data_IF_257612654688
#
_entry.id   IF_257612654688
#
_cell.length_a   1.000
_cell.length_b   1.000
_cell.length_c   1.000
_cell.angle_alpha   90.00
_cell.angle_beta   90.00
_cell.angle_gamma   90.00
#
_symmetry.space_group_name_H-M   'P 1'
#
loop_
_entity.id
_entity.type
_entity.pdbx_description
1 polymer ?
#
# COMPACT_ATOMS: atom_id res chain seq x y z
N UNK A 1 -11.18 33.18 3.81
CA UNK A 1 -9.71 33.98 3.93
C UNK A 1 -8.91 33.64 3.26
N UNK A 2 -8.18 33.98 2.53
CA UNK A 2 -7.43 33.41 0.96
C UNK A 2 -6.34 32.52 1.60
N UNK A 3 -5.94 31.48 1.09
CA UNK A 3 -5.17 30.49 1.69
C UNK A 3 -3.57 31.04 0.85
N UNK A 4 -2.87 31.32 1.03
CA UNK A 4 -1.28 31.10 0.75
C UNK A 4 -1.02 29.70 -0.26
N UNK A 5 -1.06 28.78 0.05
CA UNK A 5 -0.49 27.86 -0.39
C UNK A 5 -1.92 27.05 -1.60
N UNK A 6 -1.85 26.40 -2.71
CA UNK A 6 -2.39 25.28 -2.82
C UNK A 6 -1.56 23.94 -3.20
N UNK A 7 -1.95 22.65 -2.77
CA UNK A 7 -1.10 21.88 -2.89
C UNK A 7 -2.27 20.82 -3.19
N UNK A 8 -1.32 19.38 -3.62
CA UNK A 8 -2.42 18.33 -4.04
C UNK A 8 -1.43 17.05 -3.77
N UNK A 9 -2.22 15.99 -3.50
CA UNK A 9 -1.52 14.72 -3.22
C UNK A 9 -2.53 13.82 -3.79
N UNK A 10 -2.04 13.01 -4.56
CA UNK A 10 -2.38 11.79 -5.16
C UNK A 10 -1.54 10.17 -4.16
N UNK A 11 -2.94 9.70 -4.58
CA UNK A 11 -2.04 8.24 -4.03
C UNK A 11 -2.70 7.00 -4.88
N UNK A 12 -1.75 6.05 -5.40
CA UNK A 12 -2.28 5.29 -6.20
C UNK A 12 -1.43 3.88 -5.91
N UNK A 13 -2.69 3.39 -6.16
CA UNK A 13 -2.29 1.43 -5.67
C UNK A 13 -3.05 0.85 -7.29
N UNK A 14 -2.88 -0.48 -7.06
CA UNK A 14 -3.09 -1.54 -8.14
C UNK A 14 -4.79 -1.03 -8.72
N UNK A 15 -5.32 -1.38 -7.52
CA UNK A 15 -7.27 -1.51 -7.55
C UNK A 15 -7.75 0.06 -7.87
N UNK A 16 -7.16 1.22 -6.99
CA UNK A 16 -7.60 2.54 -6.94
C UNK A 16 -6.72 4.12 -6.49
N UNK A 17 -7.29 5.14 -7.18
CA UNK A 17 -6.34 6.49 -6.81
C UNK A 17 -7.46 7.04 -6.19
N UNK A 18 -6.57 7.73 -5.05
CA UNK A 18 -7.72 8.90 -4.35
C UNK A 18 -6.60 9.88 -4.23
N UNK A 19 -6.86 10.96 -4.57
CA UNK A 19 -6.89 12.50 -4.86
C UNK A 19 -7.24 13.44 -4.10
N UNK A 20 -6.71 14.82 -3.59
CA UNK A 20 -7.34 15.59 -3.11
C UNK A 20 -6.21 16.94 -3.43
N UNK A 21 -6.84 17.97 -3.41
CA UNK A 21 -6.37 19.19 -3.67
C UNK A 21 -6.81 19.90 -2.24
N UNK A 22 -5.81 20.51 -1.74
CA UNK A 22 -5.97 21.38 0.09
C UNK A 22 -5.15 22.22 0.09
N UNK A 23 -5.42 23.35 0.84
CA UNK A 23 -4.27 24.11 1.22
C UNK A 23 -3.97 23.99 2.72
N UNK A 24 -2.84 25.72 3.39
CA UNK A 24 -1.71 24.47 4.12
C UNK A 24 -2.32 24.38 5.42
N UNK A 25 -3.90 25.30 5.79
CA UNK A 25 -4.24 24.88 6.84
C UNK A 25 -5.17 23.22 7.00
N UNK A 26 -4.83 22.32 6.06
CA UNK A 26 -5.67 21.35 6.23
C UNK A 26 -7.08 21.30 4.83
N UNK A 27 -7.91 22.02 4.81
CA UNK A 27 -8.75 22.45 4.55
C UNK A 27 -8.43 21.63 2.70
N UNK A 28 -9.65 20.99 2.83
CA UNK A 28 -9.69 19.76 1.63
C UNK A 28 -10.82 20.84 1.07
N UNK A 29 -10.42 21.17 -0.68
CA UNK A 29 -10.95 21.97 -1.62
C UNK A 29 -11.88 21.43 -2.59
N UNK A 30 -10.96 19.72 -2.77
CA UNK A 30 -11.60 19.05 -3.89
C UNK A 30 -10.84 17.74 -3.83
N UNK A 31 -11.62 16.66 -3.66
CA UNK A 31 -11.56 15.09 -3.57
C UNK A 31 -12.17 14.44 -4.86
N UNK A 32 -10.83 13.60 -5.63
CA UNK A 32 -11.38 12.56 -6.94
C UNK A 32 -10.70 11.04 -6.58
N UNK A 33 -11.86 10.14 -6.98
CA UNK A 33 -11.11 8.87 -6.78
C UNK A 33 -11.18 8.24 -7.99
N UNK A 34 -10.64 7.35 -8.27
CA UNK A 34 -10.04 6.64 -9.57
C UNK A 34 -9.94 5.40 -9.96
N UNK A 35 -10.18 4.78 -10.66
CA UNK A 35 -9.30 3.62 -10.94
C UNK A 35 -7.37 3.52 -10.37
N UNK A 36 -8.16 2.08 -10.39
CA UNK A 36 -5.90 1.72 -9.96
C UNK A 36 -5.33 2.02 -11.41
N UNK A 37 -4.03 2.30 -11.51
CA UNK A 37 -2.77 3.07 -12.63
C UNK A 37 -1.70 2.49 -12.24
N UNK A 38 -1.33 1.32 -11.53
CA UNK A 38 0.24 0.62 -11.28
C UNK A 38 0.57 0.69 -12.65
N UNK A 39 1.96 1.50 -12.86
CA UNK A 39 2.54 1.69 -14.30
C UNK A 39 3.22 0.23 -14.59
N UNK A 40 3.48 -0.21 -13.81
CA UNK A 40 3.92 -1.95 -14.36
C UNK A 40 2.56 -2.60 -14.87
N UNK A 41 1.49 -2.19 -14.74
CA UNK A 41 0.13 -3.01 -15.42
C UNK A 41 -0.26 -2.69 -16.49
N UNK A 42 -0.03 -1.19 -16.68
CA UNK A 42 -0.26 0.09 -17.93
C UNK A 42 0.41 0.68 -18.74
N UNK A 43 1.78 0.40 -18.37
CA UNK A 43 2.84 1.01 -18.66
C UNK A 43 3.21 2.36 -18.40
N UNK A 44 4.34 3.03 -18.51
CA UNK A 44 4.33 4.53 -17.49
C UNK A 44 3.80 5.62 -18.38
N UNK A 45 3.89 5.54 -19.86
CA UNK A 45 2.56 6.85 -20.65
C UNK A 45 1.44 6.69 -20.25
N UNK A 46 1.00 5.25 -20.11
CA UNK A 46 -0.53 5.43 -19.90
C UNK A 46 -1.10 5.78 -18.18
N UNK A 47 -0.39 5.10 -17.72
CA UNK A 47 -0.14 5.27 -16.47
C UNK A 47 -0.15 7.33 -15.80
N UNK A 48 1.07 7.90 -16.10
CA UNK A 48 0.84 9.17 -16.28
C UNK A 48 -0.37 10.24 -17.17
N UNK A 49 -0.68 9.84 -18.14
CA UNK A 49 -1.99 10.48 -19.11
C UNK A 49 -3.19 9.85 -18.14
N UNK A 50 -3.85 8.61 -17.69
CA UNK A 50 -4.43 8.15 -16.70
C UNK A 50 -4.72 9.54 -15.23
N UNK A 51 -3.34 9.54 -13.96
CA UNK A 51 -3.06 10.36 -13.67
C UNK A 51 -3.22 11.81 -13.60
N UNK A 52 -2.81 12.48 -15.08
CA UNK A 52 -2.67 13.42 -15.74
C UNK A 52 -4.81 13.62 -15.63
N UNK A 53 -5.52 12.80 -16.28
CA UNK A 53 -6.76 13.06 -16.52
C UNK A 53 -7.51 13.29 -15.23
N UNK A 54 -7.38 12.51 -13.88
CA UNK A 54 -7.58 12.35 -12.51
C UNK A 54 -7.31 14.10 -12.37
N UNK A 55 -5.99 14.28 -11.93
CA UNK A 55 -5.39 15.36 -11.61
C UNK A 55 -5.96 16.80 -11.83
N UNK A 56 -6.11 17.00 -13.10
CA UNK A 56 -6.86 18.07 -14.22
C UNK A 56 -8.36 18.14 -13.65
N UNK A 57 -8.93 17.39 -13.32
CA UNK A 57 -10.33 17.42 -13.19
C UNK A 57 -9.82 17.25 -11.36
N UNK A 58 -9.45 17.06 -10.54
CA UNK A 58 -9.19 17.45 -9.30
C UNK A 58 -9.10 18.93 -9.13
N UNK A 59 -8.58 19.31 -10.14
CA UNK A 59 -7.70 20.88 -9.93
C UNK A 59 -9.03 21.87 -10.55
N UNK A 60 -9.30 21.49 -11.68
CA UNK A 60 -10.34 22.12 -11.82
C UNK A 60 -12.09 22.24 -11.05
N UNK A 61 -12.34 21.15 -10.66
CA UNK A 61 -12.91 20.67 -9.09
C UNK A 61 -12.76 21.71 -7.57
N UNK A 62 -11.79 22.22 -7.49
CA UNK A 62 -11.62 22.88 -6.69
C UNK A 62 -10.81 24.10 -6.50
N UNK A 63 -10.19 24.73 -7.93
CA UNK A 63 -10.21 26.15 -8.16
C UNK A 63 -11.56 26.57 -8.83
N UNK A 64 -12.24 25.98 -9.73
CA UNK A 64 -12.83 26.18 -11.05
C UNK A 64 -12.57 26.99 -12.10
N UNK A 65 -11.03 27.02 -12.15
CA UNK A 65 -9.74 27.59 -13.09
C UNK A 65 -8.42 26.55 -13.52
N UNK A 66 -9.22 26.62 -15.04
CA UNK A 66 -8.06 25.21 -15.52
C UNK A 66 -6.66 25.66 -15.78
N UNK A 67 -6.40 27.02 -15.27
CA UNK A 67 -5.08 27.73 -15.16
C UNK A 67 -4.51 27.90 -13.73
N UNK A 68 -5.21 27.76 -12.67
CA UNK A 68 -4.95 27.97 -11.56
C UNK A 68 -3.63 27.27 -11.55
N UNK A 69 -2.74 28.33 -10.74
CA UNK A 69 -1.46 27.32 -10.44
C UNK A 69 -1.45 26.64 -8.94
N UNK A 70 -0.27 25.22 -8.81
CA UNK A 70 -0.75 24.23 -8.11
C UNK A 70 0.80 24.79 -7.47
N UNK A 71 1.17 25.18 -6.43
CA UNK A 71 2.52 24.98 -5.87
C UNK A 71 3.45 23.79 -5.48
N UNK A 72 2.44 22.59 -5.32
CA UNK A 72 2.80 21.31 -4.90
C UNK A 72 1.73 20.04 -5.32
N UNK A 73 2.38 19.41 -5.92
CA UNK A 73 1.74 18.15 -6.01
C UNK A 73 2.47 16.80 -5.40
N UNK A 74 2.44 16.22 -4.75
CA UNK A 74 2.81 14.86 -4.17
C UNK A 74 2.14 13.57 -4.35
N UNK A 75 3.07 12.57 -5.03
CA UNK A 75 2.21 11.25 -5.68
C UNK A 75 2.84 10.31 -4.81
N UNK A 76 2.07 9.29 -4.06
CA UNK A 76 2.59 8.25 -3.87
C UNK A 76 1.78 7.27 -4.75
N UNK A 77 2.91 6.32 -5.63
CA UNK A 77 2.35 5.36 -6.85
C UNK A 77 3.17 3.88 -6.33
N UNK A 78 2.01 2.95 -6.59
CA UNK A 78 3.33 1.81 -6.21
C UNK A 78 3.76 1.35 -7.40
N UNK A 79 5.21 0.91 -7.08
CA UNK A 79 5.85 0.61 -8.04
C UNK A 79 7.14 1.36 -8.66
N UNK A 80 6.75 2.94 -7.93
CA UNK A 80 7.67 4.02 -8.40
C UNK A 80 9.18 3.72 -8.65
N UNK A 81 9.45 2.73 -7.98
CA UNK A 81 11.14 2.74 -7.49
C UNK A 81 11.67 2.29 -9.17
N UNK A 82 10.78 1.45 -9.89
CA UNK A 82 11.50 0.73 -10.99
C UNK A 82 11.03 2.13 -12.51
N UNK A 83 11.18 2.69 -12.31
CA UNK A 83 10.90 3.79 -13.09
C UNK A 83 11.58 4.88 -13.19
N UNK A 84 12.79 5.34 -11.76
CA UNK A 84 13.29 6.34 -11.93
C UNK A 84 12.83 7.75 -11.70
N UNK A 85 12.87 8.59 -12.37
CA UNK A 85 12.58 10.09 -12.66
C UNK A 85 11.12 10.27 -14.12
N UNK A 86 11.07 8.68 -14.27
CA UNK A 86 10.30 8.91 -15.48
C UNK A 86 8.80 9.44 -15.63
N UNK A 87 8.32 8.83 -14.30
CA UNK A 87 6.89 9.41 -14.44
C UNK A 87 7.01 11.10 -13.79
N UNK A 88 7.63 11.59 -12.86
CA UNK A 88 7.63 12.95 -13.01
C UNK A 88 8.11 13.90 -14.28
N UNK A 89 8.79 13.28 -15.26
CA UNK A 89 9.10 13.83 -16.68
C UNK A 89 7.86 13.81 -16.88
N UNK A 90 6.93 12.82 -17.09
CA UNK A 90 5.90 13.12 -18.20
C UNK A 90 4.47 13.67 -17.37
N UNK A 91 4.47 13.63 -16.07
CA UNK A 91 3.51 14.56 -15.61
C UNK A 91 3.70 16.02 -15.81
N UNK A 92 5.01 16.01 -15.82
CA UNK A 92 5.53 17.69 -15.38
C UNK A 92 5.04 17.96 -16.84
N UNK A 93 5.22 17.27 -18.49
CA UNK A 93 4.63 17.64 -19.38
C UNK A 93 3.12 18.03 -19.52
N UNK A 94 2.41 17.13 -18.89
CA UNK A 94 1.04 17.00 -19.23
C UNK A 94 0.32 18.21 -17.91
N UNK A 95 1.14 18.24 -16.77
CA UNK A 95 0.26 19.16 -15.75
C UNK A 95 1.24 20.55 -15.51
N UNK A 96 1.18 21.61 -16.41
CA UNK A 96 2.51 22.26 -16.66
C UNK A 96 2.45 23.05 -15.30
N UNK A 97 0.87 23.73 -14.82
CA UNK A 97 0.92 24.52 -14.09
C UNK A 97 1.15 24.26 -12.39
N UNK A 98 1.71 22.90 -12.35
CA UNK A 98 2.24 22.25 -11.07
C UNK A 98 3.43 23.01 -10.93
N UNK A 99 4.46 23.72 -9.86
CA UNK A 99 5.03 24.52 -9.77
C UNK A 99 6.20 23.46 -9.29
N UNK A 100 5.86 22.24 -8.52
CA UNK A 100 6.70 21.27 -7.88
C UNK A 100 6.12 20.38 -7.64
N UNK A 101 6.35 18.96 -8.60
CA UNK A 101 6.39 17.87 -8.66
C UNK A 101 7.03 16.80 -8.24
N UNK A 102 6.95 15.85 -7.02
CA UNK A 102 7.26 14.70 -6.06
C UNK A 102 6.43 13.45 -6.14
N UNK A 103 7.32 12.48 -7.25
CA UNK A 103 6.40 11.43 -7.05
C UNK A 103 7.37 10.11 -6.06
N UNK A 104 6.81 9.34 -4.92
CA UNK A 104 7.56 8.58 -4.10
C UNK A 104 6.73 7.24 -4.53
N UNK A 105 7.78 6.02 -3.67
CA UNK A 105 6.64 4.94 -3.37
C UNK A 105 5.18 5.11 -2.21
N UNK A 106 4.59 4.20 -2.44
CA UNK A 106 3.06 3.86 -1.87
C UNK A 106 3.60 4.33 0.05
N UNK A 107 4.43 3.52 0.17
CA UNK A 107 5.33 3.36 1.35
C UNK A 107 5.82 4.17 2.07
N UNK A 108 6.13 5.10 1.25
CA UNK A 108 6.77 6.88 1.54
C UNK A 108 5.80 7.52 2.49
N UNK A 109 4.67 7.46 1.69
CA UNK A 109 3.64 8.00 2.06
C UNK A 109 3.33 7.80 3.33
N UNK A 110 3.39 6.71 3.70
CA UNK A 110 2.64 5.73 5.07
C UNK A 110 3.57 6.17 5.80
N UNK A 111 4.89 6.06 5.57
CA UNK A 111 6.16 6.48 6.95
C UNK A 111 5.86 8.09 7.05
N UNK A 112 5.38 9.00 6.54
CA UNK A 112 5.35 10.45 6.71
C UNK A 112 4.14 10.26 7.65
N UNK A 113 2.97 10.18 7.01
CA UNK A 113 1.91 10.26 7.49
C UNK A 113 1.75 9.93 8.91
N UNK A 114 2.38 8.79 9.73
CA UNK A 114 2.77 8.03 10.61
C UNK A 114 3.86 8.59 11.42
N UNK A 115 4.81 9.01 11.33
CA UNK A 115 5.94 9.42 11.65
C UNK A 115 6.58 10.91 11.26
N UNK A 116 5.93 11.39 10.46
CA UNK A 116 6.22 12.86 9.93
C UNK A 116 7.57 12.64 8.93
N UNK A 117 8.78 13.31 8.98
CA UNK A 117 9.97 13.69 8.54
C UNK A 117 10.86 12.81 9.29
N UNK A 118 10.56 11.50 10.32
CA UNK A 118 11.35 10.85 10.91
C UNK A 118 11.72 9.71 10.20
N UNK A 119 13.02 9.35 10.58
CA UNK A 119 13.69 8.20 10.29
C UNK A 119 12.55 7.29 10.57
N UNK A 120 12.65 5.86 10.02
CA UNK A 120 11.76 4.98 10.20
C UNK A 120 11.27 3.57 8.84
N UNK A 121 10.24 3.04 9.41
CA UNK A 121 9.80 2.03 8.28
C UNK A 121 8.32 1.73 8.43
N UNK A 122 7.68 1.44 7.02
CA UNK A 122 6.63 1.06 7.24
C UNK A 122 6.34 -0.31 6.06
N UNK A 123 5.72 -1.33 6.81
CA UNK A 123 5.63 -2.64 6.23
C UNK A 123 4.23 -2.44 5.47
N UNK A 124 3.93 -2.85 4.17
CA UNK A 124 3.25 -2.84 3.58
C UNK A 124 2.82 -4.26 3.47
N UNK A 125 1.48 -5.02 3.97
CA UNK A 125 1.17 -6.28 3.70
C UNK A 125 -0.25 -6.15 3.09
N UNK A 126 -0.65 -6.48 1.74
CA UNK A 126 -2.04 -7.09 0.84
C UNK A 126 -1.84 -7.65 0.03
N UNK A 127 -2.06 -7.88 -1.70
CA UNK A 127 -1.96 -8.32 -2.13
C UNK A 127 -0.77 -8.87 -2.78
N UNK A 128 0.16 -7.89 -2.32
CA UNK A 128 1.73 -7.86 -2.29
C UNK A 128 2.45 -7.77 -0.51
N UNK A 129 3.47 -7.69 -0.77
CA UNK A 129 4.37 -7.35 0.52
C UNK A 129 5.66 -6.26 0.66
N UNK A 130 6.16 -5.72 1.11
CA UNK A 130 7.46 -4.90 1.00
C UNK A 130 7.45 -4.22 2.43
N UNK A 131 8.31 -3.71 2.43
CA UNK A 131 9.06 -2.98 3.28
C UNK A 131 10.15 -1.54 3.05
N UNK A 132 9.01 -0.82 3.04
CA UNK A 132 10.12 0.92 3.27
C UNK A 132 10.95 1.66 3.80
N UNK A 133 11.98 2.11 4.16
CA UNK A 133 12.70 2.75 5.04
C UNK A 133 12.97 4.13 4.28
N UNK A 134 13.15 4.98 5.41
CA UNK A 134 13.22 6.68 5.40
C UNK A 134 14.52 6.57 6.22
N UNK A 135 15.67 7.49 5.79
CA UNK A 135 17.00 7.58 6.48
C UNK A 135 17.23 9.10 6.17
N UNK A 136 16.76 9.93 6.55
CA UNK A 136 16.91 11.73 6.41
C UNK A 136 15.94 11.77 4.93
N UNK A 137 16.53 12.26 4.22
CA UNK A 137 15.55 12.42 2.59
C UNK A 137 15.69 11.47 1.79
N UNK A 138 16.43 10.17 1.84
CA UNK A 138 16.47 9.11 0.69
C UNK A 138 15.56 7.75 1.54
N UNK A 139 14.95 7.22 0.58
CA UNK A 139 14.03 6.23 0.40
C UNK A 139 15.05 4.64 0.14
N UNK A 140 14.56 3.92 1.02
CA UNK A 140 15.16 2.64 0.15
C UNK A 140 13.68 1.16 0.58
N UNK A 141 13.75 0.17 -0.39
CA UNK A 141 12.82 -0.56 -0.06
C UNK A 141 13.37 -2.26 0.06
N UNK A 142 13.10 -2.71 0.47
CA UNK A 142 13.17 -4.20 0.73
C UNK A 142 11.82 -5.46 0.73
N UNK A 143 12.24 -6.51 -0.16
CA UNK A 143 11.04 -7.66 -0.61
C UNK A 143 10.16 -6.80 -1.87
N UNK A 144 9.26 -7.61 -1.81
CA UNK A 144 8.18 -6.97 -3.50
C UNK A 144 8.83 -7.28 -4.05
N UNK A 145 9.86 -8.32 -4.77
CA UNK A 145 10.52 -8.38 -6.11
C UNK A 145 9.22 -8.96 -7.01
N UNK A 146 8.44 -8.91 -6.60
CA UNK A 146 7.02 -9.19 -7.51
C UNK A 146 6.55 -10.69 -6.81
N UNK A 147 5.06 -11.15 -7.33
CA UNK A 147 4.88 -12.66 -6.91
C UNK A 147 5.51 -13.92 -7.50
N UNK A 148 6.28 -13.84 -8.80
CA UNK A 148 7.46 -14.92 -9.38
C UNK A 148 8.46 -15.30 -8.94
N UNK A 149 9.15 -13.94 -7.83
CA UNK A 149 10.27 -13.97 -7.24
C UNK A 149 10.33 -14.02 -5.83
N UNK A 150 9.17 -12.70 -5.15
CA UNK A 150 9.46 -12.86 -3.77
C UNK A 150 7.70 -12.43 -3.18
N UNK A 151 7.20 -13.23 -2.08
CA UNK A 151 5.77 -13.02 -2.08
C UNK A 151 5.59 -13.08 -0.55
N UNK A 152 6.61 -12.59 0.52
CA UNK A 152 7.19 -12.72 1.40
C UNK A 152 5.61 -12.79 2.24
N UNK A 153 4.89 -13.56 2.70
CA UNK A 153 3.79 -14.01 3.69
C UNK A 153 2.10 -12.48 3.31
N UNK A 154 2.66 -12.61 2.05
CA UNK A 154 1.24 -11.30 1.31
C UNK A 154 -0.34 -12.56 1.00
N UNK A 155 -1.04 -11.60 0.92
CA UNK A 155 -2.67 -12.45 0.64
C UNK A 155 -2.43 -13.54 -0.73
N UNK A 156 -1.14 -12.78 -1.49
CA UNK A 156 -1.34 -13.64 -2.51
C UNK A 156 -0.22 -14.88 -2.52
N UNK A 157 0.64 -15.20 -1.43
CA UNK A 157 1.20 -16.25 -0.56
C UNK A 157 0.30 -16.86 -0.33
N UNK A 158 -0.35 -16.52 1.02
CA UNK A 158 -1.40 -17.08 1.56
C UNK A 158 -2.44 -18.11 0.97
N UNK A 159 -2.99 -17.31 0.07
CA UNK A 159 -4.00 -17.68 -0.87
C UNK A 159 -3.48 -18.82 -1.87
N UNK A 160 -2.41 -18.62 -2.11
CA UNK A 160 -1.64 -19.53 -3.14
C UNK A 160 -1.50 -20.61 -2.16
N UNK A 161 -0.97 -20.98 -1.23
CA UNK A 161 -0.26 -21.37 -0.18
C UNK A 161 -1.67 -22.89 0.28
N UNK A 162 -2.92 -21.83 0.29
CA UNK A 162 -4.49 -22.32 0.64
C UNK A 162 -4.86 -23.32 0.10
N UNK A 163 -4.58 -22.99 -1.72
CA UNK A 163 -5.04 -23.83 -2.91
C UNK A 163 -4.17 -25.20 -2.86
N UNK A 164 -2.50 -24.31 -2.43
CA UNK A 164 -1.81 -25.63 -2.98
C UNK A 164 -2.25 -26.69 -1.94
N UNK A 165 -2.95 -26.37 -0.61
CA UNK A 165 -2.63 -27.12 0.25
C UNK A 165 -3.86 -28.25 0.07
N UNK A 166 -5.16 -27.79 -0.30
CA UNK A 166 -6.09 -28.27 -0.71
C UNK A 166 -6.42 -29.28 -1.47
N UNK A 167 -5.49 -29.00 -3.03
CA UNK A 167 -5.33 -29.35 -4.07
C UNK A 167 -4.41 -31.10 -3.64
N UNK A 168 -3.50 -30.50 -2.77
CA UNK A 168 -2.68 -31.73 -2.20
C UNK A 168 -3.44 -32.69 -1.26
N UNK A 169 -4.22 -32.25 -0.68
CA UNK A 169 -5.54 -33.19 0.05
C UNK A 169 -6.00 -33.89 -0.73
N UNK A 170 -6.65 -33.53 -1.47
CA UNK A 170 -7.15 -34.00 -2.80
C UNK A 170 -6.52 -35.06 -3.25
N UNK A 171 -5.65 -34.94 -3.62
CA UNK A 171 -4.85 -36.15 -4.42
C UNK A 171 -3.55 -36.52 -2.97
N UNK A 172 -4.23 -36.95 -2.14
CA UNK A 172 -3.58 -37.53 -1.13
C UNK A 172 -1.88 -37.43 -0.94
N UNK A 173 -1.06 -36.12 -1.30
CA UNK A 173 0.09 -35.96 -1.20
C UNK A 173 0.35 -34.97 0.07
N UNK A 174 -1.13 -34.84 0.28
CA UNK A 174 -1.19 -33.65 1.74
C UNK A 174 -1.91 -34.42 2.78
N UNK A 175 -1.79 -33.77 3.99
CA UNK A 175 -2.94 -33.57 5.44
C UNK A 175 -4.28 -33.02 4.99
N UNK A 176 -5.42 -33.49 5.24
CA UNK A 176 -6.50 -33.65 5.21
C UNK A 176 -6.94 -31.80 6.18
N UNK A 177 -7.78 -31.15 5.33
CA UNK A 177 -7.56 -29.75 5.62
C UNK A 177 -8.95 -28.86 5.60
N UNK A 178 -9.51 -27.97 6.72
CA UNK A 178 -10.93 -27.55 6.22
C UNK A 178 -10.71 -26.67 5.05
N UNK A 179 -9.82 -26.56 4.69
CA UNK A 179 -9.16 -25.20 3.48
C UNK A 179 -9.73 -25.77 1.95
N UNK A 180 -10.22 -27.10 2.33
CA UNK A 180 -11.18 -27.75 0.98
C UNK A 180 -12.54 -26.96 1.16
N UNK A 181 -13.27 -27.32 1.97
CA UNK A 181 -14.69 -27.08 2.10
C UNK A 181 -14.78 -25.42 2.04
N UNK A 182 -13.96 -24.74 2.93
CA UNK A 182 -13.82 -23.26 2.55
C UNK A 182 -13.57 -22.85 1.32
N UNK A 183 -12.74 -23.37 0.61
CA UNK A 183 -12.31 -22.49 -0.75
C UNK A 183 -13.56 -22.93 -1.53
N UNK A 184 -13.82 -24.17 -1.84
CA UNK A 184 -14.93 -24.94 -2.15
C UNK A 184 -16.58 -23.74 -1.76
N UNK A 185 -16.47 -23.38 -0.59
CA UNK A 185 -17.44 -22.32 -0.19
C UNK A 185 -17.37 -21.44 -0.83
N UNK A 186 -15.78 -20.27 -1.37
CA UNK A 186 -16.17 -19.37 -1.92
C UNK A 186 -16.35 -19.08 -3.53
N UNK A 187 -16.00 -20.45 -3.91
CA UNK A 187 -15.62 -20.91 -5.82
C UNK A 187 -16.94 -21.16 -5.88
N UNK A 188 -17.98 -21.84 -5.22
CA UNK A 188 -19.21 -22.53 -5.24
C UNK A 188 -18.59 -24.07 -6.26
N UNK A 189 -17.86 -24.10 -6.54
CA UNK A 189 -17.18 -25.49 -6.29
C UNK A 189 -15.93 -25.93 -6.11
N UNK A 190 -15.68 -27.32 -6.07
CA UNK A 190 -14.16 -27.91 -6.01
C UNK A 190 -12.80 -26.86 -5.98
N UNK A 191 -12.13 -26.53 -5.27
CA UNK A 191 -10.77 -25.85 -6.09
C UNK A 191 -10.16 -26.47 -6.90
N UNK A 192 -10.28 -27.84 -7.47
CA UNK A 192 -9.28 -28.32 -8.73
C UNK A 192 -10.31 -28.70 -9.55
N UNK A 193 -11.10 -27.79 -9.45
CA UNK A 193 -12.33 -28.00 -10.51
C UNK A 193 -12.37 -25.94 -11.39
N UNK A 194 -11.87 -25.65 -10.22
CA UNK A 194 -11.86 -23.85 -10.33
C UNK A 194 -10.75 -23.52 -11.40
N UNK A 195 -9.85 -24.14 -11.86
CA UNK A 195 -8.28 -24.01 -12.25
C UNK A 195 -8.33 -23.00 -13.16
N UNK A 196 -9.50 -22.58 -14.31
CA UNK A 196 -9.66 -21.80 -15.74
C UNK A 196 -9.48 -20.39 -15.28
N UNK A 197 -10.97 -20.27 -13.93
CA UNK A 197 -10.42 -18.97 -12.92
C UNK A 197 -9.38 -18.76 -12.56
N UNK A 198 -8.97 -19.48 -11.47
CA UNK A 198 -7.51 -19.48 -11.27
C UNK A 198 -6.00 -18.47 -11.94
N UNK A 199 -6.18 -19.13 -12.73
CA UNK A 199 -5.65 -18.67 -14.26
C UNK A 199 -5.67 -17.31 -14.52
N UNK A 200 -6.85 -16.77 -14.91
CA UNK A 200 -7.69 -16.10 -15.64
C UNK A 200 -7.63 -14.41 -14.51
N UNK A 201 -7.91 -15.32 -13.72
CA UNK A 201 -7.75 -14.17 -12.37
C UNK A 201 -6.87 -13.29 -11.72
N UNK A 202 -5.64 -13.98 -11.80
CA UNK A 202 -4.46 -13.25 -11.57
C UNK A 202 -4.04 -13.01 -10.36
N UNK A 203 -2.95 -12.25 -9.98
CA UNK A 203 -2.47 -12.01 -8.72
C UNK A 203 -3.37 -11.49 -7.69
N UNK A 204 -4.41 -10.53 -8.04
CA UNK A 204 -5.45 -10.74 -7.20
C UNK A 204 -6.35 -10.92 -6.73
N UNK A 205 -6.85 -11.66 -7.88
CA UNK A 205 -7.96 -12.45 -7.30
C UNK A 205 -7.19 -14.38 -6.50
N UNK A 206 -6.51 -14.47 -6.72
CA UNK A 206 -5.62 -15.57 -5.53
C UNK A 206 -5.43 -14.87 -4.61
N UNK A 207 -5.20 -13.99 -4.37
CA UNK A 207 -4.90 -13.11 -3.30
C UNK A 207 -6.34 -13.10 -2.06
N UNK A 208 -7.19 -12.83 -2.65
CA UNK A 208 -8.80 -13.20 -2.23
C UNK A 208 -8.42 -14.24 -1.35
N UNK A 209 -8.25 -15.64 -2.23
CA UNK A 209 -8.21 -16.32 -0.97
C UNK A 209 -7.30 -17.28 -0.02
N UNK A 210 -6.23 -15.67 0.75
CA UNK A 210 -5.97 -15.51 1.85
C UNK A 210 -7.02 -15.76 3.23
N UNK A 211 -7.99 -15.01 2.82
CA UNK A 211 -9.35 -15.34 4.24
C UNK A 211 -9.67 -16.51 5.10
N UNK A 212 -9.10 -17.22 3.79
CA UNK A 212 -9.57 -19.29 4.10
C UNK A 212 -8.44 -19.66 5.11
N UNK A 213 -7.42 -19.04 5.40
CA UNK A 213 -6.17 -19.59 6.27
C UNK A 213 -5.97 -19.24 7.29
N UNK A 214 -7.41 -17.35 7.62
CA UNK A 214 -7.43 -17.05 9.27
C UNK A 214 -8.36 -17.87 9.90
N UNK A 215 -9.45 -18.31 8.52
CA UNK A 215 -10.73 -18.66 9.08
C UNK A 215 -10.32 -20.20 9.60
N UNK A 216 -9.72 -20.85 8.33
CA UNK A 216 -9.44 -22.38 9.04
C UNK A 216 -8.41 -22.29 10.31
N UNK A 217 -8.07 -21.43 10.34
CA UNK A 217 -6.88 -21.06 11.82
C UNK A 217 -7.62 -21.31 12.58
N UNK A 218 -8.64 -20.46 12.92
CA UNK A 218 -9.91 -19.86 13.86
C UNK A 218 -10.76 -21.25 13.78
N UNK A 219 -10.57 -22.22 13.23
CA UNK A 219 -11.61 -23.45 13.45
C UNK A 219 -10.26 -24.72 14.11
N UNK A 220 -8.94 -23.99 14.32
CA UNK A 220 -7.79 -24.87 14.67
C UNK A 220 -7.17 -26.07 13.66
N UNK A 221 -7.16 -25.60 12.12
CA UNK A 221 -6.69 -26.44 11.19
C UNK A 221 -5.29 -26.17 11.48
N UNK A 222 -4.46 -27.60 11.01
CA UNK A 222 -3.05 -27.72 11.84
C UNK A 222 -2.32 -27.27 10.62
N UNK A 223 -2.59 -27.02 9.53
CA UNK A 223 -2.28 -26.80 7.65
C UNK A 223 -2.67 -25.60 7.59
N UNK A 224 -3.35 -24.65 7.90
CA UNK A 224 -3.81 -23.29 8.03
C UNK A 224 -2.96 -22.47 9.11
N UNK A 225 -2.89 -23.07 10.01
CA UNK A 225 -1.88 -22.62 11.26
C UNK A 225 -0.39 -22.64 10.44
N UNK A 226 0.10 -23.83 10.01
CA UNK A 226 1.54 -24.01 9.53
C UNK A 226 1.45 -22.68 8.18
N UNK A 227 0.89 -22.67 7.62
CA UNK A 227 0.70 -21.44 6.39
C UNK A 227 0.55 -20.29 7.06
N UNK A 228 0.07 -20.03 8.24
CA UNK A 228 0.13 -18.06 8.85
C UNK A 228 1.39 -18.29 9.28
N UNK A 229 1.89 -19.03 10.18
CA UNK A 229 3.26 -18.83 11.38
C UNK A 229 4.16 -19.02 10.19
N UNK A 230 4.07 -19.37 8.48
CA UNK A 230 5.14 -19.14 7.89
C UNK A 230 5.18 -18.10 6.98
N UNK A 231 3.91 -17.12 6.90
CA UNK A 231 4.13 -16.09 6.26
C UNK A 231 3.90 -15.19 7.27
N UNK A 232 3.99 -15.24 8.34
CA UNK A 232 4.31 -14.30 9.68
C UNK A 232 6.15 -14.24 9.89
N UNK A 233 6.57 -15.87 9.75
CA UNK A 233 7.88 -15.89 9.75
C UNK A 233 8.64 -14.60 8.49
N UNK A 234 8.06 -14.68 7.37
CA UNK A 234 8.50 -14.06 5.99
C UNK A 234 8.56 -12.96 6.08
N UNK A 235 7.11 -12.12 6.63
CA UNK A 235 7.27 -11.17 7.10
C UNK A 235 8.13 -10.49 8.11
N UNK A 236 8.10 -11.19 9.05
CA UNK A 236 9.44 -10.54 9.78
C UNK A 236 10.88 -10.77 9.37
N UNK A 237 11.48 -11.79 8.59
CA UNK A 237 12.26 -11.85 7.46
C UNK A 237 12.87 -10.09 7.64
N UNK A 238 11.88 -9.46 6.54
CA UNK A 238 12.25 -8.90 5.87
C UNK A 238 11.68 -6.94 6.89
N UNK A 239 11.20 -7.50 7.92
CA UNK A 239 12.01 -6.42 8.91
C UNK A 239 12.75 -6.48 9.74
N UNK A 240 13.63 -7.88 9.71
CA UNK A 240 14.57 -8.07 10.43
C UNK A 240 16.23 -7.35 9.22
N UNK A 241 15.73 -7.39 8.04
CA UNK A 241 16.39 -6.88 7.22
C UNK A 241 16.56 -5.51 7.24
N UNK A 242 15.18 -4.96 7.46
CA UNK A 242 15.17 -3.17 7.72
C UNK A 242 15.89 -2.97 8.79
N UNK A 243 15.89 -4.09 10.08
CA UNK A 243 16.66 -3.37 11.07
C UNK A 243 18.37 -3.32 11.18
N UNK A 244 18.40 -4.18 10.37
CA UNK A 244 19.65 -4.24 10.09
C UNK A 244 20.44 -2.80 9.56
N UNK A 245 19.62 -2.82 8.07
CA UNK A 245 19.71 -1.34 7.29
C UNK A 245 20.16 -0.33 8.26
N UNK A 246 18.76 -0.15 8.90
CA UNK A 246 19.03 1.01 9.74
C UNK A 246 19.91 1.27 11.10
N UNK A 247 20.24 -0.20 11.67
CA UNK A 247 21.22 0.41 12.49
C UNK A 247 21.13 0.26 14.16
N UNK A 248 19.75 1.00 14.14
CA UNK A 248 19.10 1.69 15.16
C UNK A 248 17.73 1.58 15.55
N UNK A 249 17.52 1.80 17.00
CA UNK A 249 15.84 1.91 16.91
C UNK A 249 15.07 2.78 16.29
N UNK A 250 13.66 2.07 15.78
CA UNK A 250 12.91 2.95 15.13
C UNK A 250 11.83 2.52 14.99
N UNK A 251 10.47 3.12 14.71
CA UNK A 251 9.33 2.88 14.46
C UNK A 251 8.88 2.05 13.13
N UNK A 252 8.31 0.93 13.33
CA UNK A 252 7.81 0.40 12.14
C UNK A 252 6.33 0.33 11.78
N UNK A 253 5.63 0.96 11.01
CA UNK A 253 4.37 1.05 10.51
C UNK A 253 4.25 0.19 9.84
N UNK A 254 2.58 -0.52 10.59
CA UNK A 254 2.29 -1.75 9.68
C UNK A 254 0.86 -1.33 9.49
N UNK A 255 0.64 -1.40 7.93
CA UNK A 255 -0.09 -0.88 6.99
C UNK A 255 -0.46 -2.02 5.81
N UNK A 256 -1.67 -2.15 5.14
CA UNK A 256 -1.83 -2.87 4.42
C UNK A 256 -3.26 -4.09 4.40
N UNK A 257 -3.98 -4.20 3.64
CA UNK A 257 -5.20 -4.41 4.02
C UNK A 257 -5.38 -6.01 4.94
N UNK A 258 -4.46 -6.68 4.65
CA UNK A 258 -4.34 -7.87 5.91
C UNK A 258 -4.35 -7.42 7.15
N UNK A 259 -3.23 -6.61 7.34
CA UNK A 259 -3.11 -6.54 8.97
C UNK A 259 -4.60 -5.76 9.50
N UNK A 260 -5.19 -4.79 8.24
CA UNK A 260 -6.37 -4.23 8.72
C UNK A 260 -7.73 -5.43 8.92
N UNK A 261 -7.36 -6.04 8.33
CA UNK A 261 -8.77 -7.42 8.30
C UNK A 261 -8.49 -8.00 9.10
N UNK A 262 -6.97 -8.64 9.47
CA UNK A 262 -6.68 -9.62 10.35
C UNK A 262 -5.63 -9.31 11.34
N UNK A 263 -6.01 -8.34 12.09
CA UNK A 263 -5.03 -7.88 13.70
C UNK A 263 -4.20 -8.80 14.21
N UNK A 264 -4.67 -10.37 14.03
CA UNK A 264 -3.90 -10.73 14.73
C UNK A 264 -2.82 -11.87 14.06
N UNK A 265 -2.86 -11.44 12.71
CA UNK A 265 -1.55 -11.46 11.69
C UNK A 265 -0.67 -10.27 11.65
N UNK A 266 -0.87 -9.13 12.30
CA UNK A 266 -0.06 -7.63 12.70
C UNK A 266 0.48 -8.68 13.79
N UNK A 267 0.38 -9.01 14.56
CA UNK A 267 0.35 -9.27 16.17
C UNK A 267 1.40 -10.05 15.93
N UNK A 268 1.39 -11.31 15.38
CA UNK A 268 2.26 -12.38 14.89
C UNK A 268 3.82 -12.09 14.51
N UNK A 269 3.45 -11.11 13.36
CA UNK A 269 4.86 -10.47 12.98
C UNK A 269 5.50 -9.55 14.28
N UNK A 270 4.84 -8.71 14.21
CA UNK A 270 5.20 -8.27 15.65
C UNK A 270 6.18 -8.67 16.93
N UNK A 271 5.43 -10.04 16.96
CA UNK A 271 6.40 -10.68 18.30
C UNK A 271 7.37 -11.67 17.86
N UNK A 272 7.43 -11.61 16.52
CA UNK A 272 9.14 -12.27 15.88
C UNK A 272 10.03 -11.28 15.37
N UNK A 273 9.54 -9.82 15.43
CA UNK A 273 10.55 -8.48 15.62
C UNK A 273 11.60 -8.45 16.31
N UNK A 274 13.02 -8.09 16.58
CA UNK A 274 13.39 -7.47 17.30
C UNK A 274 12.96 -6.47 18.08
N UNK A 275 13.61 -6.48 19.47
CA UNK A 275 13.32 -5.44 20.25
C UNK A 275 13.19 -4.25 19.51
N UNK A 276 14.72 -4.04 19.48
CA UNK A 276 14.67 -2.28 18.54
C UNK A 276 13.76 -2.05 17.61
N UNK A 277 12.90 -2.33 16.94
CA UNK A 277 11.80 -1.88 16.13
C UNK A 277 10.52 -1.97 17.49
N UNK A 278 9.91 -0.92 17.00
CA UNK A 278 8.78 -0.50 18.03
C UNK A 278 7.55 -0.31 16.33
N UNK A 279 6.91 -1.44 16.97
CA UNK A 279 5.60 -1.67 16.10
C UNK A 279 3.96 -0.17 16.12
N UNK A 280 3.96 0.29 15.10
CA UNK A 280 3.11 1.37 15.08
C UNK A 280 2.14 0.71 13.99
N UNK A 281 0.76 0.69 14.50
CA UNK A 281 -0.48 0.52 13.34
C UNK A 281 -0.74 1.93 12.64
N UNK A 282 -1.01 1.80 11.78
CA UNK A 282 -1.27 2.94 10.81
C UNK A 282 -3.07 3.29 10.85
N UNK A 283 -3.32 4.45 12.03
CA UNK A 283 -4.20 4.84 12.11
C UNK A 283 -4.86 6.25 11.00
N UNK A 284 -4.23 6.65 9.96
CA UNK A 284 -4.42 7.40 8.80
C UNK A 284 -4.41 7.03 7.28
N UNK A 285 -4.71 7.22 6.82
CA UNK A 285 -4.88 6.70 5.49
C UNK A 285 -3.93 7.19 4.18
N UNK A 286 -3.75 6.35 3.60
CA UNK A 286 -2.43 6.97 2.48
C UNK A 286 -2.51 8.25 2.07
N UNK A 287 -2.90 8.66 1.71
CA UNK A 287 -3.51 10.06 0.90
C UNK A 287 -3.12 11.17 1.88
N UNK A 288 -3.24 10.93 3.79
CA UNK A 288 -2.57 11.94 4.24
C UNK A 288 -1.20 12.00 4.67
N UNK A 289 -0.62 11.09 4.17
CA UNK A 289 1.05 10.90 4.13
C UNK A 289 1.49 11.46 3.33
N UNK A 290 0.65 11.35 2.00
CA UNK A 290 1.13 12.52 0.96
C UNK A 290 0.73 13.72 1.19
N UNK A 291 -0.11 14.02 1.45
CA UNK A 291 -0.55 15.98 2.09
C UNK A 291 0.40 16.48 3.10
N UNK A 292 1.48 15.20 4.09
CA UNK A 292 2.16 15.82 5.19
C UNK A 292 3.59 15.86 4.18
N UNK A 293 4.00 15.35 3.34
CA UNK A 293 5.31 15.55 2.31
C UNK A 293 5.19 16.46 1.40
N UNK A 294 3.67 16.81 0.69
CA UNK A 294 3.45 18.35 0.31
C UNK A 294 3.41 19.52 0.99
N UNK A 295 3.26 19.44 2.45
CA UNK A 295 3.28 20.31 3.02
C UNK A 295 4.73 20.57 3.37
N UNK A 296 5.40 19.59 3.90
CA UNK A 296 7.10 19.66 4.14
C UNK A 296 7.91 20.33 2.86
N UNK A 297 7.48 20.44 1.96
CA UNK A 297 7.91 20.91 0.38
C UNK A 297 7.86 22.24 0.61
N UNK A 298 6.77 22.87 0.91
CA UNK A 298 6.59 24.17 1.41
C UNK A 298 7.02 24.76 2.81
N UNK A 299 7.92 23.40 3.06
CA UNK A 299 8.69 24.06 4.85
C UNK A 299 8.02 24.36 6.28
N UNK A 300 6.94 23.26 5.57
CA UNK A 300 5.66 23.46 6.89
C UNK A 300 5.66 21.88 7.68
N UNK A 301 5.50 22.14 8.86
CA UNK A 301 5.45 20.64 9.30
C UNK A 301 3.69 20.72 9.56
N UNK A 302 3.12 19.22 9.65
CA UNK A 302 2.16 19.04 9.40
C UNK A 302 1.64 18.86 11.11
N UNK A 303 1.38 19.40 12.54
CA UNK A 303 1.17 19.56 13.53
C UNK A 303 -0.28 20.02 14.10
N UNK A 304 -0.74 19.16 15.09
CA UNK A 304 -2.19 19.68 15.65
C UNK A 304 -3.37 19.91 14.50
N UNK A 305 -3.83 21.15 14.65
CA UNK A 305 -5.46 21.39 13.93
C UNK A 305 -5.22 20.92 12.21
N UNK A 306 -3.58 21.16 11.76
CA UNK A 306 -3.62 20.42 10.24
C UNK A 306 -4.38 18.96 10.05
N UNK A 307 -3.65 18.02 11.27
CA UNK A 307 -4.37 16.69 10.64
C UNK A 307 -5.73 16.69 11.45
N UNK A 308 -6.11 17.66 11.92
CA UNK A 308 -7.66 17.10 12.60
C UNK A 308 -8.60 17.73 11.44
N UNK A 309 -8.50 18.70 10.83
CA UNK A 309 -8.78 19.27 9.50
C UNK A 309 -8.61 18.68 8.04
N UNK A 310 -7.68 18.14 8.14
CA UNK A 310 -7.56 17.38 7.12
C UNK A 310 -8.43 15.85 6.73
N UNK A 311 -8.17 15.30 8.02
CA UNK A 311 -9.21 13.63 8.27
C UNK A 311 -10.41 14.29 8.11
N UNK A 312 -10.48 15.19 8.57
CA UNK A 312 -12.37 15.56 8.94
C UNK A 312 -12.63 15.86 7.47
N UNK A 313 -12.04 16.69 6.87
CA UNK A 313 -12.60 17.22 5.44
C UNK A 313 -12.64 15.64 4.12
N UNK A 314 -12.11 14.52 4.54
CA UNK A 314 -11.75 13.23 3.81
C UNK A 314 -13.15 12.64 4.16
N UNK A 315 -14.19 13.05 5.06
CA UNK A 315 -15.41 12.34 5.42
C UNK A 315 -15.35 10.54 5.75
#
# INVERSE_FOLDING_TARGET
MAYKHLLAAFDVGGSKTDSVLFNERGEILARVKGEGGNPLERGIDNAAAHYAAILNKLFLEGTGDETAPIDVLYGAVAAKEYFGSGLEDRLSVLLPRVRRLRIEGDGCALISGMLGHRDGACMICGTGSSVYIRQGDDYCHIGGWGHLIDTCGSGYMLGRLAIRAACRAYDGRGEQTVLCDLLEKQCGEPIWEHFIELYRGERPYIATFAHTVFEARAMGDPVATAIFDEGARDLAEIAHAAARRLGKPFDLVLNGGIFTAFPEYARAVGALCPPRINIVYSDVPPIYGGAVEAMYEIGQICEGDFRATFLEGLG
#
